data_IF_271025191776
#
_entry.id   IF_271025191776
#
_cell.length_a   1.000
_cell.length_b   1.000
_cell.length_c   1.000
_cell.angle_alpha   90.00
_cell.angle_beta   90.00
_cell.angle_gamma   90.00
#
_symmetry.space_group_name_H-M   'P 1'
#
loop_
_entity.id
_entity.type
_entity.pdbx_description
1 polymer ?
#
# COMPACT_ATOMS: atom_id res chain seq x y z
N UNK A 1 -7.30 -5.27 -17.28
CA UNK A 1 -7.40 -4.42 -16.10
C UNK A 1 -6.00 -5.09 -15.65
N UNK A 2 -5.20 -3.95 -14.82
CA UNK A 2 -3.80 -4.12 -14.05
C UNK A 2 -2.88 -5.33 -14.65
N UNK A 3 -2.83 -5.28 -16.37
CA UNK A 3 -1.66 -6.06 -16.90
C UNK A 3 -0.38 -5.88 -17.00
N UNK A 4 -0.07 -4.64 -16.53
CA UNK A 4 1.41 -3.67 -16.62
C UNK A 4 2.11 -4.31 -15.24
N UNK A 5 1.21 -4.11 -14.14
CA UNK A 5 1.67 -4.36 -12.83
C UNK A 5 2.17 -6.23 -12.98
N UNK A 6 1.37 -7.30 -13.29
CA UNK A 6 2.04 -8.79 -13.42
C UNK A 6 3.62 -8.33 -14.33
N UNK A 7 3.19 -8.06 -15.59
CA UNK A 7 4.62 -7.73 -16.23
C UNK A 7 6.17 -7.29 -15.80
N UNK A 8 5.55 -5.91 -14.95
CA UNK A 8 6.73 -5.50 -14.12
C UNK A 8 7.53 -6.24 -13.00
N UNK A 9 6.39 -7.29 -12.28
CA UNK A 9 6.60 -8.28 -11.25
C UNK A 9 7.84 -9.21 -11.69
N UNK A 10 8.26 -9.32 -13.14
CA UNK A 10 8.66 -10.47 -13.97
C UNK A 10 10.53 -10.28 -13.14
N UNK A 11 11.28 -8.63 -13.62
CA UNK A 11 12.39 -8.74 -13.17
C UNK A 11 12.03 -9.37 -11.45
N UNK A 12 11.36 -9.19 -10.42
CA UNK A 12 11.68 -9.38 -8.91
C UNK A 12 11.65 -11.29 -9.21
N UNK A 13 10.86 -11.83 -9.66
CA UNK A 13 11.01 -13.27 -9.95
C UNK A 13 12.19 -13.66 -10.27
N UNK A 14 12.25 -13.08 -11.36
CA UNK A 14 13.59 -13.93 -12.28
C UNK A 14 15.17 -13.06 -11.04
N UNK A 15 15.43 -11.66 -10.67
CA UNK A 15 16.04 -11.50 -9.85
C UNK A 15 16.32 -12.76 -8.31
N UNK A 16 15.47 -13.06 -7.82
CA UNK A 16 15.16 -14.27 -6.70
C UNK A 16 15.05 -15.69 -7.12
N UNK A 17 14.72 -16.08 -8.44
CA UNK A 17 15.08 -17.41 -8.70
C UNK A 17 16.77 -17.49 -9.16
N UNK A 18 17.02 -16.28 -9.94
CA UNK A 18 18.75 -16.36 -9.85
C UNK A 18 19.40 -16.53 -8.22
N UNK A 19 19.25 -15.65 -7.69
CA UNK A 19 19.76 -15.79 -6.56
C UNK A 19 19.84 -17.41 -5.54
N UNK A 20 18.49 -17.92 -6.12
CA UNK A 20 18.38 -19.32 -5.06
C UNK A 20 18.78 -20.21 -5.78
N UNK A 21 19.17 -20.32 -7.43
CA UNK A 21 20.16 -20.76 -7.93
C UNK A 21 21.30 -20.74 -7.78
N UNK A 22 21.88 -19.89 -7.66
CA UNK A 22 23.15 -19.66 -7.07
C UNK A 22 23.49 -20.20 -5.88
N UNK A 23 22.73 -19.82 -4.87
CA UNK A 23 23.24 -20.73 -3.11
C UNK A 23 22.74 -22.38 -3.69
N UNK A 24 22.32 -22.60 -4.58
CA UNK A 24 21.99 -24.31 -4.51
C UNK A 24 23.42 -24.75 -5.47
N UNK A 25 24.22 -24.21 -6.16
CA UNK A 25 24.85 -24.76 -7.01
C UNK A 25 26.46 -24.11 -6.39
N UNK A 26 26.12 -23.69 -5.40
CA UNK A 26 27.25 -23.55 -4.14
C UNK A 26 26.78 -24.75 -3.20
N UNK A 27 25.99 -24.80 -2.88
CA UNK A 27 25.81 -25.54 -2.35
C UNK A 27 26.55 -27.12 -2.57
N UNK A 28 26.01 -27.39 -3.81
CA UNK A 28 26.20 -28.55 -4.91
C UNK A 28 27.64 -28.73 -4.85
N UNK A 29 28.56 -27.81 -5.30
CA UNK A 29 30.20 -27.77 -5.21
C UNK A 29 30.58 -28.26 -3.69
N UNK A 30 30.02 -27.43 -2.82
CA UNK A 30 30.93 -27.87 -1.17
C UNK A 30 30.55 -29.21 -1.24
N UNK A 31 29.04 -29.68 -1.55
CA UNK A 31 28.67 -31.43 -1.19
C UNK A 31 29.70 -32.19 -2.01
N UNK A 32 29.75 -31.93 -3.16
CA UNK A 32 30.99 -32.49 -4.28
C UNK A 32 32.52 -32.40 -3.88
N UNK A 33 32.53 -31.71 -3.05
CA UNK A 33 34.15 -31.43 -2.48
C UNK A 33 34.21 -32.52 -1.22
N UNK A 34 33.27 -32.48 -0.41
CA UNK A 34 32.99 -33.25 0.65
C UNK A 34 33.19 -34.59 0.87
N UNK A 35 32.16 -35.33 -0.25
CA UNK A 35 32.44 -36.46 -0.48
C UNK A 35 33.22 -37.21 -1.72
N UNK A 36 34.32 -36.71 -2.17
CA UNK A 36 35.67 -36.75 -2.74
C UNK A 36 36.83 -37.53 -2.19
N UNK A 37 36.99 -37.27 -1.12
CA UNK A 37 37.67 -38.20 0.04
C UNK A 37 37.28 -38.56 1.48
N UNK A 38 37.76 -39.41 1.91
CA UNK A 38 37.67 -39.31 3.34
C UNK A 38 39.20 -39.15 4.00
N UNK A 39 39.50 -38.01 4.33
CA UNK A 39 40.41 -36.68 4.53
C UNK A 39 39.99 -36.27 5.88
N UNK A 40 40.94 -36.58 6.65
CA UNK A 40 40.85 -36.18 8.17
C UNK A 40 40.14 -34.46 8.53
N UNK A 41 39.32 -34.28 9.62
CA UNK A 41 38.73 -33.02 9.69
C UNK A 41 39.51 -31.65 9.43
N UNK A 42 40.68 -31.70 9.71
CA UNK A 42 41.83 -30.57 9.80
C UNK A 42 41.85 -30.33 8.18
N UNK A 43 41.78 -31.06 6.98
CA UNK A 43 41.68 -30.91 5.22
C UNK A 43 40.73 -29.80 5.12
N UNK A 44 39.27 -30.16 5.74
CA UNK A 44 38.22 -29.32 5.18
C UNK A 44 38.21 -28.23 5.83
N UNK A 45 38.78 -28.09 6.68
CA UNK A 45 39.08 -26.47 7.39
C UNK A 45 39.95 -25.49 6.47
N UNK A 46 40.99 -26.71 6.34
CA UNK A 46 42.02 -25.24 5.36
C UNK A 46 41.13 -24.83 4.29
N UNK A 47 40.46 -25.73 3.32
CA UNK A 47 39.84 -26.03 1.97
C UNK A 47 38.54 -24.61 2.07
N UNK A 48 37.73 -24.73 2.99
CA UNK A 48 37.05 -23.50 3.56
C UNK A 48 37.64 -22.03 3.86
N UNK A 49 38.89 -21.98 3.97
CA UNK A 49 39.10 -20.72 3.58
C UNK A 49 39.72 -20.29 2.48
N UNK A 50 40.20 -20.69 1.69
CA UNK A 50 40.41 -20.04 0.24
C UNK A 50 39.30 -20.36 -0.61
N UNK A 51 38.30 -20.66 -0.15
CA UNK A 51 36.90 -20.33 -1.01
C UNK A 51 36.25 -18.61 -0.17
N UNK A 52 36.66 -18.33 0.65
CA UNK A 52 36.70 -16.78 1.34
C UNK A 52 37.53 -15.54 0.90
N UNK A 53 38.48 -16.38 -0.62
CA UNK A 53 39.15 -15.24 -1.27
C UNK A 53 38.80 -14.86 -2.19
N UNK A 54 37.85 -15.61 -2.82
CA UNK A 54 37.33 -15.34 -4.15
C UNK A 54 35.78 -14.50 -4.22
N UNK A 55 36.18 -13.54 -3.42
CA UNK A 55 35.14 -12.26 -3.79
C UNK A 55 35.70 -11.32 -4.90
N UNK A 56 34.87 -10.90 -5.43
CA UNK A 56 34.97 -9.92 -6.70
C UNK A 56 35.89 -9.10 -6.71
N UNK A 57 36.97 -8.89 -7.39
CA UNK A 57 38.03 -7.42 -7.41
C UNK A 57 37.30 -6.70 -7.89
N UNK A 58 37.27 -5.34 -7.08
CA UNK A 58 37.26 -4.36 -8.16
C UNK A 58 38.04 -3.38 -8.12
N UNK A 59 37.94 -3.14 -9.86
CA UNK A 59 39.32 -2.45 -10.11
C UNK A 59 39.02 -0.95 -9.75
N UNK A 60 40.29 -0.70 -9.76
CA UNK A 60 40.76 0.80 -8.72
C UNK A 60 40.99 1.58 -10.44
N UNK A 61 39.95 2.10 -10.65
CA UNK A 61 40.15 3.63 -11.70
C UNK A 61 40.98 4.71 -10.68
N UNK A 62 42.28 4.77 -11.06
CA UNK A 62 43.54 5.67 -10.91
C UNK A 62 42.81 7.44 -11.18
N UNK A 63 42.60 8.39 -10.32
CA UNK A 63 42.55 9.72 -11.02
C UNK A 63 42.52 10.80 -10.01
N UNK A 64 43.66 11.24 -9.57
CA UNK A 64 44.16 12.35 -9.70
C UNK A 64 43.58 13.57 -8.38
N UNK A 65 44.33 14.07 -7.33
CA UNK A 65 44.27 15.05 -6.44
C UNK A 65 43.51 16.52 -6.83
N UNK A 66 42.94 16.92 -6.00
CA UNK A 66 43.60 18.35 -5.62
C UNK A 66 43.18 18.79 -3.94
N UNK A 67 43.84 19.00 -3.33
CA UNK A 67 44.23 19.99 -1.83
C UNK A 67 43.52 21.44 -2.03
N UNK A 68 43.00 21.80 -0.98
CA UNK A 68 42.33 22.87 -0.29
C UNK A 68 42.01 22.79 0.82
N UNK A 69 43.00 23.33 1.43
CA UNK A 69 43.29 23.87 3.05
C UNK A 69 42.34 25.20 3.37
N UNK A 70 42.35 25.72 4.72
CA UNK A 70 41.88 26.44 5.17
C UNK A 70 40.92 26.91 5.79
N UNK A 71 40.40 27.23 6.95
CA UNK A 71 41.06 27.35 8.62
C UNK A 71 40.22 27.98 9.31
N UNK A 72 40.30 27.61 10.77
CA UNK A 72 40.03 28.11 11.44
C UNK A 72 38.98 29.05 11.81
N UNK A 73 38.61 28.86 13.34
CA UNK A 73 38.30 29.50 14.75
C UNK A 73 37.41 29.64 15.52
N UNK A 74 38.28 28.82 16.95
CA UNK A 74 37.64 29.10 17.83
C UNK A 74 36.51 29.86 18.41
N UNK A 75 35.84 29.36 19.51
CA UNK A 75 36.11 29.26 20.41
C UNK A 75 35.62 28.84 21.74
N UNK A 76 35.27 28.09 23.14
CA UNK A 76 35.67 28.35 24.40
C UNK A 76 34.02 28.55 25.12
N UNK A 77 33.58 27.38 26.00
CA UNK A 77 34.23 27.61 27.82
C UNK A 77 33.23 26.64 28.21
N UNK A 78 34.07 25.36 28.64
CA UNK A 78 34.44 25.29 30.45
C UNK A 78 33.13 25.36 31.46
N UNK A 79 33.02 23.94 32.10
CA UNK A 79 33.04 23.92 33.48
C UNK A 79 33.09 22.38 33.78
N UNK A 80 34.10 21.76 34.28
CA UNK A 80 34.52 20.80 35.37
C UNK A 80 33.29 20.16 36.06
N UNK A 81 33.19 18.97 36.48
CA UNK A 81 33.31 17.99 37.46
C UNK A 81 33.66 16.53 37.75
N UNK A 82 34.89 16.12 37.66
CA UNK A 82 35.23 15.17 38.70
C UNK A 82 34.55 13.45 38.73
N UNK A 83 35.98 12.91 38.11
CA UNK A 83 36.27 12.02 38.73
C UNK A 83 35.45 11.06 39.54
N UNK A 84 35.47 9.06 39.45
CA UNK A 84 36.33 9.07 39.78
C UNK A 84 36.22 7.16 38.85
N UNK A 85 37.39 6.42 38.97
CA UNK A 85 38.08 5.16 38.26
C UNK A 85 37.68 4.37 39.27
N UNK A 86 37.01 2.89 38.29
CA UNK A 86 37.17 1.56 38.72
C UNK A 86 37.52 0.53 37.43
N UNK A 87 39.01 0.18 37.71
CA UNK A 87 38.99 -1.26 36.65
C UNK A 87 38.40 -1.88 36.21
N UNK A 88 38.60 -2.48 34.95
CA UNK A 88 38.11 -3.23 34.11
C UNK A 88 38.32 -4.93 34.85
N UNK A 89 37.53 -5.46 34.16
CA UNK A 89 38.37 -6.87 33.58
C UNK A 89 38.20 -7.05 32.19
N UNK A 90 39.41 -7.62 31.33
CA UNK A 90 39.21 -8.50 30.01
C UNK A 90 38.60 -9.70 30.37
N UNK A 91 38.16 -9.98 29.14
CA UNK A 91 37.50 -11.58 28.96
C UNK A 91 36.37 -11.45 27.93
N UNK A 92 35.81 -11.40 27.06
CA UNK A 92 35.05 -12.01 26.25
C UNK A 92 34.68 -12.19 24.30
N UNK A 93 36.27 -12.50 24.20
CA UNK A 93 36.92 -12.04 22.39
C UNK A 93 36.65 -13.66 21.33
N UNK A 94 36.47 -14.70 22.78
CA UNK A 94 36.77 -16.17 22.48
C UNK A 94 35.15 -16.95 22.47
N UNK A 95 34.02 -16.14 22.27
CA UNK A 95 32.93 -16.69 22.31
C UNK A 95 31.97 -16.04 20.74
N UNK A 96 32.32 -15.33 20.49
CA UNK A 96 31.84 -14.80 18.72
C UNK A 96 32.33 -15.52 17.80
N UNK A 97 33.65 -16.23 17.56
CA UNK A 97 33.73 -16.84 16.78
C UNK A 97 33.71 -18.57 16.62
N UNK A 98 33.16 -19.23 18.12
CA UNK A 98 32.26 -20.66 17.83
C UNK A 98 30.68 -20.44 17.55
N UNK A 99 29.88 -19.75 17.76
CA UNK A 99 28.74 -19.54 17.65
C UNK A 99 28.47 -19.19 15.72
N UNK A 100 29.20 -18.37 14.95
CA UNK A 100 29.16 -17.79 13.89
C UNK A 100 29.73 -20.07 13.20
N UNK A 101 30.59 -20.50 13.47
CA UNK A 101 31.43 -21.74 12.98
C UNK A 101 29.86 -23.04 13.12
N UNK A 102 29.22 -22.96 14.23
CA UNK A 102 28.01 -23.70 14.72
C UNK A 102 26.67 -23.45 13.42
N UNK A 103 26.38 -21.99 13.57
CA UNK A 103 25.72 -21.41 12.77
C UNK A 103 25.83 -22.14 11.55
N UNK A 104 27.09 -22.39 10.59
CA UNK A 104 27.49 -22.79 9.45
C UNK A 104 27.53 -24.14 9.20
N UNK A 105 27.67 -24.43 9.86
CA UNK A 105 27.89 -26.17 9.71
C UNK A 105 26.25 -26.52 9.96
N UNK A 106 25.63 -26.18 10.91
CA UNK A 106 23.88 -26.29 10.52
C UNK A 106 23.49 -26.15 9.44
N UNK A 107 23.70 -24.76 8.98
CA UNK A 107 22.94 -24.57 7.40
C UNK A 107 23.82 -25.41 6.42
N UNK A 108 25.05 -25.81 6.39
CA UNK A 108 25.39 -26.89 5.80
C UNK A 108 24.58 -28.14 5.51
N UNK A 109 24.51 -28.44 6.72
CA UNK A 109 23.70 -29.49 6.95
C UNK A 109 21.93 -29.63 6.14
N UNK A 110 21.39 -28.86 6.84
CA UNK A 110 20.34 -28.68 6.32
C UNK A 110 20.13 -28.45 4.58
N UNK A 111 21.10 -27.85 4.14
CA UNK A 111 21.32 -27.67 2.63
C UNK A 111 21.75 -29.48 1.91
N UNK A 112 22.41 -30.50 2.30
CA UNK A 112 22.40 -30.98 2.34
C UNK A 112 21.44 -32.06 2.54
N UNK A 113 21.11 -32.72 3.29
CA UNK A 113 20.50 -33.56 4.12
C UNK A 113 18.89 -33.27 3.90
N UNK A 114 18.14 -31.85 3.84
CA UNK A 114 16.92 -31.38 3.71
C UNK A 114 16.36 -31.38 2.46
N UNK A 115 17.54 -30.83 1.40
CA UNK A 115 17.22 -29.71 0.59
C UNK A 115 16.38 -28.75 0.43
N UNK A 116 17.01 -28.04 1.50
CA UNK A 116 15.96 -26.73 1.81
C UNK A 116 17.70 -25.50 1.68
N UNK A 117 17.10 -24.31 0.84
CA UNK A 117 17.89 -23.59 1.29
C UNK A 117 17.11 -22.34 2.50
N UNK A 118 18.20 -21.71 2.98
CA UNK A 118 17.58 -20.40 3.79
C UNK A 118 18.49 -19.62 3.15
N UNK A 119 17.94 -18.35 2.70
CA UNK A 119 17.88 -16.61 2.24
C UNK A 119 18.50 -16.01 3.57
N UNK A 120 19.30 -15.48 3.30
CA UNK A 120 20.05 -14.52 4.36
C UNK A 120 19.63 -12.78 3.13
N UNK A 121 19.62 -12.28 4.43
CA UNK A 121 19.30 -10.86 4.43
C UNK A 121 20.05 -10.11 2.99
N UNK A 122 21.46 -10.32 2.88
CA UNK A 122 22.09 -10.00 2.01
C UNK A 122 21.88 -10.83 0.36
N UNK A 123 21.05 -11.72 0.41
CA UNK A 123 20.86 -12.74 -0.47
C UNK A 123 19.71 -11.91 -1.24
N UNK A 124 18.63 -11.07 -0.59
CA UNK A 124 17.78 -10.45 -1.27
C UNK A 124 17.62 -8.51 -1.54
N UNK A 125 18.97 -8.16 -0.92
CA UNK A 125 19.35 -7.16 -1.21
C UNK A 125 18.68 -6.68 -3.17
N UNK A 126 19.52 -7.45 -4.32
CA UNK A 126 19.22 -6.99 -5.67
C UNK A 126 17.52 -7.59 -6.05
N UNK A 127 16.95 -8.47 -5.63
CA UNK A 127 15.42 -8.73 -5.38
C UNK A 127 14.47 -7.91 -4.78
N UNK A 128 14.94 -7.22 -3.94
CA UNK A 128 13.87 -6.23 -2.66
C UNK A 128 13.84 -4.86 -3.71
N UNK A 129 15.23 -4.85 -4.18
CA UNK A 129 15.46 -3.49 -5.32
C UNK A 129 14.35 -3.80 -6.66
N UNK A 130 15.03 -4.90 -7.18
CA UNK A 130 14.15 -5.13 -8.63
C UNK A 130 12.48 -5.04 -8.10
N UNK A 131 12.03 -5.38 -6.89
CA UNK A 131 10.28 -5.14 -6.43
C UNK A 131 10.04 -4.00 -5.94
N UNK A 132 11.41 -3.17 -5.24
CA UNK A 132 10.72 -1.90 -5.56
C UNK A 132 10.78 -0.90 -6.29
N UNK A 133 11.48 -1.05 -7.40
CA UNK A 133 11.24 -0.47 -8.38
C UNK A 133 9.83 -0.97 -9.48
N UNK A 134 10.07 -1.71 -9.77
CA UNK A 134 8.62 -2.59 -10.17
C UNK A 134 7.04 -2.15 -9.48
N UNK A 135 7.34 -1.66 -8.49
CA UNK A 135 6.38 -1.18 -7.55
C UNK A 135 5.73 0.14 -7.67
N UNK A 136 6.86 0.80 -7.77
CA UNK A 136 7.27 2.38 -8.00
C UNK A 136 6.53 2.64 -9.51
N UNK A 137 7.17 1.72 -11.06
CA UNK A 137 6.89 1.93 -12.20
C UNK A 137 5.01 1.37 -12.25
N UNK A 138 4.33 1.19 -10.99
CA UNK A 138 3.13 0.18 -11.07
C UNK A 138 2.51 1.47 -10.69
N UNK A 139 2.79 2.84 -10.14
CA UNK A 139 2.14 3.83 -9.71
C UNK A 139 1.66 3.87 -7.68
N UNK A 140 2.70 2.74 -7.48
CA UNK A 140 2.73 2.33 -6.23
C UNK A 140 3.46 3.66 -5.78
N UNK A 141 2.97 4.63 -4.67
CA UNK A 141 3.91 5.36 -3.61
C UNK A 141 4.49 5.00 -2.98
N UNK A 142 6.31 5.59 -3.13
CA UNK A 142 7.19 5.10 -2.37
C UNK A 142 7.11 4.58 -1.03
N UNK A 143 6.71 5.55 -0.09
CA UNK A 143 6.44 4.94 1.52
C UNK A 143 5.80 3.20 1.79
N UNK A 144 5.00 3.10 0.53
CA UNK A 144 3.55 1.83 0.33
C UNK A 144 4.97 0.91 -0.37
N UNK A 145 5.76 0.97 -1.68
CA UNK A 145 6.59 0.48 -1.57
C UNK A 145 7.92 -0.06 -1.03
N UNK A 146 8.52 0.77 -0.23
CA UNK A 146 9.45 0.57 0.49
C UNK A 146 8.55 -0.74 2.08
N UNK A 147 7.35 -0.38 3.08
CA UNK A 147 5.96 -1.05 3.40
C UNK A 147 6.30 -2.63 2.57
N UNK A 148 6.14 -2.85 1.27
CA UNK A 148 5.46 -4.21 0.77
C UNK A 148 7.11 -4.97 0.53
N UNK A 149 8.41 -4.10 0.67
CA UNK A 149 9.20 -4.82 0.53
C UNK A 149 9.78 -5.37 1.57
N UNK A 150 9.65 -4.33 2.56
CA UNK A 150 9.63 -4.99 4.13
C UNK A 150 8.85 -6.23 4.73
N UNK A 151 8.04 -6.00 4.63
CA UNK A 151 6.84 -7.59 4.40
C UNK A 151 7.10 -8.55 3.90
N UNK A 152 8.17 -8.86 2.57
CA UNK A 152 8.11 -9.44 1.39
C UNK A 152 9.45 -10.41 2.15
N UNK A 153 10.64 -8.46 2.29
CA UNK A 153 11.49 -9.49 2.87
C UNK A 153 11.72 -9.93 4.29
N UNK A 154 10.99 -9.89 5.39
CA UNK A 154 10.78 -10.60 6.69
C UNK A 154 9.89 -11.75 6.53
N UNK A 155 9.19 -12.20 5.26
CA UNK A 155 8.44 -13.05 4.89
C UNK A 155 9.31 -13.98 4.23
N UNK A 156 10.79 -13.89 3.59
CA UNK A 156 11.89 -14.66 2.60
C UNK A 156 13.34 -14.92 3.69
N UNK A 157 13.23 -13.99 4.89
CA UNK A 157 14.24 -13.97 5.36
C UNK A 157 14.73 -15.40 6.99
N UNK A 158 15.43 -16.15 6.90
CA UNK A 158 15.75 -17.03 7.31
C UNK A 158 14.26 -18.34 7.53
N UNK A 159 14.08 -18.06 6.37
CA UNK A 159 12.62 -19.42 6.43
C UNK A 159 12.84 -20.81 5.50
N UNK A 160 13.24 -21.65 5.99
CA UNK A 160 13.74 -22.95 4.98
C UNK A 160 12.91 -23.19 3.89
N UNK A 161 13.02 -23.19 2.44
CA UNK A 161 12.43 -23.91 1.36
C UNK A 161 13.14 -24.42 0.39
N UNK A 162 12.49 -25.32 0.12
CA UNK A 162 12.35 -26.86 -0.94
C UNK A 162 13.34 -26.46 -1.59
N UNK A 163 14.61 -26.96 -2.34
CA UNK A 163 15.30 -26.94 -3.33
C UNK A 163 14.37 -27.82 -4.46
N UNK A 164 14.27 -26.79 -5.99
CA UNK A 164 12.91 -27.66 -6.68
C UNK A 164 12.19 -26.82 -6.66
N UNK A 165 11.81 -26.44 -5.66
CA UNK A 165 10.26 -25.65 -5.42
C UNK A 165 10.10 -24.50 -6.48
N UNK A 166 9.17 -23.72 -7.30
CA UNK A 166 9.46 -23.29 -8.06
C UNK A 166 9.23 -22.15 -7.36
N UNK A 167 10.41 -21.12 -7.57
CA UNK A 167 10.95 -19.86 -6.69
C UNK A 167 10.37 -18.52 -7.11
N UNK A 168 9.21 -19.05 -8.60
CA UNK A 168 8.46 -17.93 -8.57
C UNK A 168 7.43 -17.74 -7.73
N UNK A 169 7.09 -18.69 -7.92
CA UNK A 169 5.98 -19.01 -7.35
C UNK A 169 5.74 -19.26 -5.30
N UNK A 170 7.46 -19.04 -5.10
CA UNK A 170 7.24 -18.27 -3.61
C UNK A 170 7.82 -17.04 -3.61
N UNK A 171 8.51 -16.43 -4.55
CA UNK A 171 8.01 -14.80 -4.74
C UNK A 171 6.44 -14.37 -4.79
N UNK A 172 5.86 -15.08 -5.68
CA UNK A 172 4.55 -14.53 -5.88
C UNK A 172 3.90 -14.81 -4.79
N UNK A 173 3.78 -15.71 -4.42
CA UNK A 173 3.23 -15.86 -2.78
C UNK A 173 3.37 -15.32 -1.41
N UNK A 174 4.80 -14.30 -1.61
CA UNK A 174 5.07 -13.71 -0.29
C UNK A 174 4.99 -12.36 -0.98
N UNK A 175 4.71 -11.91 -2.00
CA UNK A 175 4.33 -10.43 -2.16
C UNK A 175 2.77 -10.46 -2.23
N UNK A 176 1.70 -11.74 -2.49
CA UNK A 176 0.28 -11.86 -2.88
C UNK A 176 -0.40 -12.06 -0.51
N UNK A 177 0.67 -12.42 0.38
CA UNK A 177 0.62 -11.98 1.73
C UNK A 177 1.27 -10.64 2.11
N UNK A 178 2.15 -10.22 1.69
CA UNK A 178 1.87 -9.02 2.23
C UNK A 178 1.22 -7.71 1.48
N UNK A 179 0.58 -8.00 0.54
CA UNK A 179 -0.17 -6.80 -0.07
C UNK A 179 -1.85 -7.63 0.33
N UNK A 180 -2.05 -8.65 0.67
CA UNK A 180 -3.31 -8.80 1.66
C UNK A 180 -3.20 -8.40 2.83
N UNK A 181 -1.95 -8.54 3.74
CA UNK A 181 -2.04 -8.16 4.92
C UNK A 181 -1.74 -6.37 5.00
N UNK A 182 -1.66 -6.10 4.08
CA UNK A 182 -1.61 -4.71 4.02
C UNK A 182 -3.20 -3.91 4.11
N UNK A 183 -3.81 -4.29 2.74
CA UNK A 183 -4.46 -4.21 2.37
C UNK A 183 -6.20 -4.42 3.43
N UNK A 184 -5.82 -5.62 4.45
CA UNK A 184 -6.85 -5.98 5.25
C UNK A 184 -6.35 -4.83 6.96
N UNK A 185 -5.66 -4.12 6.96
CA UNK A 185 -5.36 -3.62 7.77
C UNK A 185 -6.51 -2.62 8.15
N UNK A 186 -7.03 -1.92 7.40
CA UNK A 186 -8.29 -1.13 7.29
C UNK A 186 -9.19 -1.66 6.98
N UNK A 187 -10.19 -2.59 6.61
CA UNK A 187 -11.00 -2.75 6.42
C UNK A 187 -12.40 -2.38 7.47
N UNK A 188 -13.14 -2.24 6.31
CA UNK A 188 -14.50 -1.94 6.75
C UNK A 188 -15.59 -2.53 5.83
N UNK A 189 -16.49 -3.18 6.54
CA UNK A 189 -17.38 -4.01 5.87
C UNK A 189 -18.83 -2.54 5.83
N UNK A 190 -19.12 -1.98 4.88
CA UNK A 190 -20.17 -0.95 4.07
C UNK A 190 -21.46 -1.42 4.67
N UNK A 191 -21.76 -3.07 4.39
CA UNK A 191 -23.05 -3.20 4.60
C UNK A 191 -23.19 -3.48 5.75
N UNK A 192 -22.71 -3.89 6.80
CA UNK A 192 -22.23 -3.89 8.37
C UNK A 192 -22.22 -2.63 8.91
N UNK A 193 -21.78 -1.53 8.55
CA UNK A 193 -21.72 -0.58 9.05
C UNK A 193 -23.47 -0.04 8.77
N UNK A 194 -23.42 0.57 7.83
CA UNK A 194 -25.05 0.72 7.21
C UNK A 194 -26.47 0.14 8.45
N UNK A 195 -25.89 -1.05 8.64
CA UNK A 195 -26.77 -1.88 9.18
C UNK A 195 -26.40 -0.99 10.92
N UNK A 196 -24.98 -0.56 11.33
CA UNK A 196 -24.86 -0.48 12.61
C UNK A 196 -25.67 1.06 13.18
N UNK A 197 -25.79 1.82 12.15
CA UNK A 197 -26.02 3.59 12.32
C UNK A 197 -27.52 3.35 12.38
N UNK A 198 -27.70 4.03 13.38
CA UNK A 198 -28.74 5.15 13.25
C UNK A 198 -29.74 5.66 12.26
N UNK A 199 -30.74 5.76 11.77
CA UNK A 199 -31.15 6.36 10.57
C UNK A 199 -31.96 7.67 10.83
N UNK A 200 -31.76 8.51 9.63
CA UNK A 200 -30.97 8.21 8.06
C UNK A 200 -29.81 7.89 8.12
N UNK A 201 -28.76 7.54 8.03
CA UNK A 201 -27.29 7.33 8.00
C UNK A 201 -27.20 8.49 6.82
N UNK A 202 -26.19 9.60 7.50
CA UNK A 202 -25.89 10.52 6.36
C UNK A 202 -24.26 9.95 5.68
N UNK A 203 -24.62 10.30 4.33
CA UNK A 203 -23.46 9.73 4.14
C UNK A 203 -22.76 11.25 2.46
N UNK A 204 -21.88 11.68 3.06
CA UNK A 204 -21.48 13.13 2.30
C UNK A 204 -20.35 12.38 1.48
N UNK A 205 -20.63 12.58 0.19
CA UNK A 205 -19.29 12.08 -0.79
C UNK A 205 -18.43 13.55 -1.34
N UNK A 206 -16.97 13.31 -0.99
CA UNK A 206 -15.61 14.58 -1.26
C UNK A 206 -14.41 14.34 -2.59
N UNK A 207 -14.36 15.00 -2.71
CA UNK A 207 -12.65 14.72 -4.13
C UNK A 207 -13.36 15.76 -4.85
N UNK A 208 -12.08 15.82 -5.46
CA UNK A 208 -12.19 16.89 -7.31
C UNK A 208 -13.14 16.72 -8.02
N UNK A 209 -13.60 17.66 -8.86
CA UNK A 209 -14.20 17.78 -10.19
C UNK A 209 -13.63 16.80 -11.09
N UNK A 210 -14.52 15.88 -11.51
CA UNK A 210 -14.26 15.24 -12.56
C UNK A 210 -14.37 13.75 -12.34
N UNK A 211 -13.84 13.27 -10.89
CA UNK A 211 -13.76 12.09 -10.26
C UNK A 211 -14.71 11.29 -10.31
N UNK A 212 -15.92 11.74 -10.77
CA UNK A 212 -16.76 10.74 -10.61
C UNK A 212 -17.85 10.52 -9.79
N UNK A 213 -17.69 11.83 -8.63
CA UNK A 213 -18.79 11.98 -7.55
C UNK A 213 -20.09 11.43 -7.73
N UNK A 214 -20.57 12.42 -8.18
CA UNK A 214 -22.13 12.09 -9.20
C UNK A 214 -22.95 11.03 -8.74
N UNK A 215 -21.88 10.03 -10.14
CA UNK A 215 -22.32 8.93 -10.29
C UNK A 215 -21.62 7.94 -10.10
N UNK A 216 -20.64 7.99 -8.72
CA UNK A 216 -20.50 6.94 -7.15
C UNK A 216 -21.61 7.29 -6.63
N UNK A 217 -22.40 8.43 -6.42
CA UNK A 217 -23.16 8.60 -5.22
C UNK A 217 -24.83 7.69 -6.17
N UNK A 218 -24.70 8.11 -7.28
CA UNK A 218 -26.18 7.08 -8.25
C UNK A 218 -25.98 5.98 -8.07
N UNK A 219 -24.59 5.35 -8.19
CA UNK A 219 -24.65 3.65 -7.88
C UNK A 219 -24.21 3.27 -7.00
N UNK A 220 -23.68 4.03 -5.81
CA UNK A 220 -24.36 3.88 -4.12
C UNK A 220 -25.88 3.70 -4.26
N UNK A 221 -26.54 4.73 -4.10
CA UNK A 221 -28.27 4.62 -4.12
C UNK A 221 -28.53 3.49 -4.39
N UNK A 222 -28.23 3.16 -5.89
CA UNK A 222 -28.94 1.96 -7.03
C UNK A 222 -27.91 0.15 -5.75
N UNK A 223 -27.23 0.14 -5.65
CA UNK A 223 -26.58 -0.45 -4.45
C UNK A 223 -27.36 -1.01 -3.57
N UNK A 224 -27.62 0.31 -2.47
CA UNK A 224 -28.35 0.44 -1.42
C UNK A 224 -29.91 0.26 -1.43
N UNK A 225 -30.38 0.43 -2.56
CA UNK A 225 -31.81 0.11 -3.24
C UNK A 225 -32.06 -1.13 -3.26
N UNK A 226 -31.29 -2.10 -3.92
CA UNK A 226 -31.09 -3.44 -4.58
C UNK A 226 -31.21 -4.73 -2.98
N UNK A 227 -30.62 -3.91 -1.36
CA UNK A 227 -30.61 -4.03 0.09
C UNK A 227 -31.79 -3.89 0.25
N UNK A 228 -32.52 -2.77 -0.38
CA UNK A 228 -34.47 -2.41 0.22
C UNK A 228 -33.55 -0.98 0.89
N UNK A 229 -32.74 -0.49 0.98
CA UNK A 229 -32.89 0.26 2.18
C UNK A 229 -33.50 1.71 1.02
N UNK A 230 -34.38 2.81 1.68
CA UNK A 230 -35.03 3.92 1.08
C UNK A 230 -33.98 4.86 1.49
N UNK A 231 -33.39 5.87 0.15
CA UNK A 231 -32.37 6.60 -0.33
C UNK A 231 -33.10 8.27 -0.31
N UNK A 232 -32.80 8.89 -0.08
CA UNK A 232 -32.69 10.33 -0.39
C UNK A 232 -31.30 11.34 -1.10
N UNK A 233 -31.65 11.49 -2.32
CA UNK A 233 -30.09 12.17 -2.50
C UNK A 233 -30.52 14.10 -2.39
N UNK A 234 -28.78 14.27 -1.54
CA UNK A 234 -28.88 16.17 -1.60
C UNK A 234 -27.91 16.19 -2.48
N UNK A 235 -28.55 17.04 -3.30
CA UNK A 235 -27.53 18.25 -4.73
C UNK A 235 -26.67 19.35 -3.17
N UNK A 236 -25.95 18.98 -2.64
CA UNK A 236 -24.78 19.91 -2.08
C UNK A 236 -23.30 20.65 -3.22
N UNK A 237 -23.35 19.99 -4.15
CA UNK A 237 -22.83 20.73 -5.37
C UNK A 237 -23.58 22.34 -5.87
N UNK A 238 -23.54 23.25 -4.65
CA UNK A 238 -24.36 24.38 -5.32
C UNK A 238 -23.73 25.10 -6.07
N UNK A 239 -22.32 25.25 -6.22
CA UNK A 239 -21.63 26.26 -7.39
C UNK A 239 -22.14 26.10 -8.50
N UNK A 240 -22.47 24.54 -8.93
CA UNK A 240 -22.43 23.75 -10.37
C UNK A 240 -23.72 23.84 -10.73
N UNK A 241 -24.41 24.28 -11.61
CA UNK A 241 -25.87 24.39 -12.12
C UNK A 241 -26.26 22.91 -12.50
N UNK A 242 -24.82 22.41 -13.38
CA UNK A 242 -24.98 21.16 -14.29
C UNK A 242 -24.70 20.04 -13.31
N UNK A 243 -24.17 20.12 -12.17
CA UNK A 243 -24.17 19.38 -11.25
C UNK A 243 -25.14 19.00 -10.60
N UNK A 244 -26.25 19.61 -10.48
CA UNK A 244 -27.54 19.70 -9.70
C UNK A 244 -27.91 19.12 -10.28
N UNK A 245 -28.19 19.52 -12.25
CA UNK A 245 -29.33 19.28 -13.04
C UNK A 245 -28.97 17.37 -13.46
N UNK A 246 -27.55 17.28 -13.58
CA UNK A 246 -27.34 15.87 -13.17
C UNK A 246 -27.51 14.59 -12.17
N UNK A 247 -27.29 15.38 -10.95
CA UNK A 247 -27.84 14.75 -9.63
C UNK A 247 -29.83 14.25 -9.92
N UNK A 248 -30.59 15.52 -10.37
CA UNK A 248 -31.75 14.96 -10.73
C UNK A 248 -31.69 14.20 -11.53
N UNK A 249 -31.16 14.00 -12.85
CA UNK A 249 -31.16 13.31 -13.75
C UNK A 249 -31.17 11.84 -13.17
N UNK A 250 -30.09 11.09 -12.52
CA UNK A 250 -29.83 10.17 -11.90
C UNK A 250 -30.90 9.94 -11.15
N UNK A 251 -31.15 11.03 -10.10
CA UNK A 251 -33.00 10.50 -9.28
C UNK A 251 -34.06 10.82 -9.79
N UNK A 252 -33.83 10.81 -10.98
CA UNK A 252 -35.29 10.41 -12.08
C UNK A 252 -35.34 9.12 -12.23
N UNK A 253 -34.25 8.68 -12.87
CA UNK A 253 -33.84 7.68 -13.66
C UNK A 253 -33.96 6.20 -12.41
N UNK A 254 -33.93 6.77 -10.97
CA UNK A 254 -33.83 5.34 -9.82
C UNK A 254 -35.02 5.96 -9.14
N UNK A 255 -36.10 6.80 -9.58
CA UNK A 255 -37.09 7.01 -8.52
C UNK A 255 -36.96 7.33 -7.35
N UNK A 256 -35.91 8.12 -7.06
CA UNK A 256 -35.54 8.93 -5.51
C UNK A 256 -35.61 10.56 -5.66
N UNK A 257 -35.79 10.66 -4.49
CA UNK A 257 -36.45 12.31 -3.90
C UNK A 257 -34.69 12.79 -4.04
N UNK A 258 -34.61 13.63 -4.97
CA UNK A 258 -33.54 14.85 -4.92
C UNK A 258 -33.81 15.77 -4.40
N UNK A 259 -33.29 16.29 -3.08
CA UNK A 259 -32.92 17.82 -2.52
C UNK A 259 -32.61 18.52 -2.92
N UNK A 260 -32.62 19.95 -3.48
CA UNK A 260 -31.84 20.87 -3.94
C UNK A 260 -32.26 21.99 -3.28
N UNK A 261 -31.20 23.13 -3.74
CA UNK A 261 -31.36 24.65 -3.68
C UNK A 261 -31.34 24.86 -4.75
N UNK A 262 -31.57 26.52 -4.96
CA UNK A 262 -31.11 27.56 -6.18
C UNK A 262 -29.42 27.88 -6.54
N UNK A 263 -29.24 27.46 -7.40
CA UNK A 263 -27.54 27.87 -7.68
C UNK A 263 -26.78 28.95 -6.28
N UNK A 264 -26.29 28.66 -6.38
CA UNK A 264 -25.10 29.31 -5.10
C UNK A 264 -25.83 29.37 -3.80
N UNK A 265 -26.74 28.88 -3.29
CA UNK A 265 -27.67 28.45 -2.19
C UNK A 265 -26.17 27.61 -0.77
N UNK A 266 -26.63 27.72 0.15
CA UNK A 266 -25.14 27.24 1.00
C UNK A 266 -25.30 25.22 1.32
N UNK A 267 -24.61 24.94 0.73
CA UNK A 267 -24.28 23.38 0.63
C UNK A 267 -24.75 22.85 2.13
N UNK A 268 -24.89 23.32 3.01
CA UNK A 268 -24.78 22.72 4.29
C UNK A 268 -26.38 22.69 4.79
N UNK A 269 -27.21 23.93 4.33
CA UNK A 269 -28.53 23.93 4.30
C UNK A 269 -29.49 23.02 3.23
N UNK A 270 -28.96 22.60 2.29
CA UNK A 270 -29.49 21.64 1.52
C UNK A 270 -29.31 20.09 1.54
N UNK A 271 -27.66 19.93 2.29
CA UNK A 271 -27.67 18.60 2.75
C UNK A 271 -28.78 18.33 4.97
N UNK A 272 -28.87 19.82 5.49
CA UNK A 272 -29.63 19.27 6.14
C UNK A 272 -31.41 19.50 6.13
N UNK A 273 -31.43 20.34 4.89
CA UNK A 273 -32.93 19.86 4.63
C UNK A 273 -33.40 18.40 4.26
N UNK A 274 -32.01 17.87 3.89
CA UNK A 274 -32.61 16.49 3.04
C UNK A 274 -32.44 15.57 4.26
N UNK A 275 -31.80 15.83 5.38
CA UNK A 275 -31.72 14.80 6.24
C UNK A 275 -32.82 14.80 7.14
N UNK A 276 -33.26 16.23 7.46
CA UNK A 276 -34.92 16.53 8.06
C UNK A 276 -36.67 15.67 6.70
N UNK A 277 -36.03 16.24 5.84
CA UNK A 277 -37.29 15.46 4.90
C UNK A 277 -36.73 13.83 4.91
N UNK A 278 -35.44 13.12 5.15
CA UNK A 278 -35.32 11.85 5.36
C UNK A 278 -36.32 11.28 6.46
N UNK A 279 -35.73 11.96 8.09
CA UNK A 279 -36.59 11.84 8.85
C UNK A 279 -37.64 11.70 9.04
N UNK A 280 -38.81 13.23 8.74
CA UNK A 280 -39.84 13.05 8.13
C UNK A 280 -40.29 12.14 7.28
N UNK A 281 -40.01 11.41 6.66
CA UNK A 281 -40.14 10.23 5.61
C UNK A 281 -39.91 8.94 5.82
N UNK A 282 -39.20 8.96 6.95
CA UNK A 282 -38.71 7.50 7.19
C UNK A 282 -37.62 6.92 6.65
N UNK A 283 -37.12 7.51 6.13
CA UNK A 283 -36.00 7.53 4.67
C UNK A 283 -34.93 6.78 5.34
N UNK A 284 -34.71 5.68 4.91
CA UNK A 284 -32.95 5.00 5.68
C UNK A 284 -31.31 5.68 5.62
N UNK A 285 -31.66 6.46 4.24
CA UNK A 285 -30.01 6.70 4.00
C UNK A 285 -30.24 8.10 3.34
N UNK A 286 -29.22 9.04 3.53
CA UNK A 286 -28.97 10.19 2.62
C UNK A 286 -27.72 10.17 2.32
N UNK A 287 -27.72 10.70 0.90
CA UNK A 287 -26.21 10.40 -0.19
C UNK A 287 -25.89 11.98 -0.49
N UNK A 288 -24.72 12.95 0.14
CA UNK A 288 -25.13 13.88 -0.25
C UNK A 288 -23.42 14.33 -1.39
N UNK A 289 -23.91 15.09 -2.56
CA UNK A 289 -22.90 15.36 -3.18
C UNK A 289 -22.56 16.93 -2.38
N UNK A 290 -21.14 16.98 -2.97
CA UNK A 290 -20.32 18.21 -2.62
C UNK A 290 -19.81 18.61 -3.57
N UNK A 291 -19.44 19.95 -3.64
CA UNK A 291 -18.79 20.50 -4.67
C UNK A 291 -16.82 19.93 -4.72
N UNK A 292 -16.52 19.88 -6.03
CA UNK A 292 -15.05 19.31 -6.11
C UNK A 292 -14.05 19.78 -6.45
N UNK A 293 -13.99 21.43 -6.01
CA UNK A 293 -13.06 22.55 -6.90
C UNK A 293 -11.64 21.84 -5.88
N UNK A 294 -10.63 22.60 -6.65
CA UNK A 294 -8.97 22.25 -6.10
C UNK A 294 -8.91 22.09 -4.68
N UNK A 295 -8.29 21.15 -3.96
CA UNK A 295 -7.90 20.81 -2.58
C UNK A 295 -7.26 21.93 -2.02
N UNK A 296 -6.52 22.47 -2.90
CA UNK A 296 -5.67 24.07 -2.71
C UNK A 296 -6.10 25.17 -2.32
N UNK A 297 -7.35 25.61 -2.57
CA UNK A 297 -8.34 26.50 -2.14
C UNK A 297 -9.04 26.06 -0.78
N UNK A 298 -8.50 27.03 -0.13
CA UNK A 298 -7.89 27.07 1.34
C UNK A 298 -9.78 27.31 1.92
N UNK A 299 -10.65 28.41 0.92
CA UNK A 299 -12.20 28.52 0.89
C UNK A 299 -13.09 27.08 0.60
N UNK A 300 -12.46 26.55 0.00
CA UNK A 300 -13.52 24.86 -0.16
C UNK A 300 -13.08 24.06 1.16
N UNK A 301 -12.20 24.25 1.75
CA UNK A 301 -11.88 22.93 3.03
C UNK A 301 -12.22 23.77 4.35
N UNK A 302 -12.70 24.68 4.09
CA UNK A 302 -13.22 25.45 4.91
C UNK A 302 -14.51 25.43 4.40
N UNK A 303 -15.06 25.24 3.90
CA UNK A 303 -16.45 25.10 3.55
C UNK A 303 -16.86 23.75 3.74
N UNK A 304 -16.00 23.13 3.74
CA UNK A 304 -16.09 21.47 3.75
C UNK A 304 -15.84 21.30 5.80
N UNK A 305 -15.18 21.82 5.81
CA UNK A 305 -15.44 21.50 7.72
C UNK A 305 -16.48 22.07 8.36
N UNK A 306 -17.61 23.48 7.75
CA UNK A 306 -18.56 23.91 7.93
C UNK A 306 -19.49 22.33 7.51
N UNK A 307 -19.60 22.43 6.25
CA UNK A 307 -20.72 21.09 6.20
C UNK A 307 -20.70 19.96 6.85
N UNK A 308 -19.30 19.38 7.61
CA UNK A 308 -19.19 18.17 8.46
C UNK A 308 -19.57 18.80 9.90
N UNK A 309 -19.37 20.00 10.12
CA UNK A 309 -19.72 20.51 11.34
C UNK A 309 -21.15 20.59 11.34
N UNK A 310 -22.03 20.98 10.76
CA UNK A 310 -23.22 20.77 10.91
C UNK A 310 -23.90 20.09 10.07
N UNK A 311 -23.84 19.20 9.56
CA UNK A 311 -24.46 18.24 9.12
C UNK A 311 -24.12 16.77 9.38
N UNK A 312 -23.36 17.09 10.67
CA UNK A 312 -22.19 15.75 10.88
C UNK A 312 -22.58 14.40 10.66
N UNK A 313 -22.14 14.34 9.21
CA UNK A 313 -22.28 12.82 8.68
C UNK A 313 -21.56 11.52 9.35
N UNK A 314 -22.15 10.39 9.38
CA UNK A 314 -22.11 9.12 9.74
C UNK A 314 -20.70 8.58 9.14
N UNK A 315 -20.81 8.59 7.94
CA UNK A 315 -19.72 8.64 6.73
C UNK A 315 -19.36 9.42 5.61
N UNK A 316 -17.91 9.94 5.61
CA UNK A 316 -17.40 10.79 4.62
C UNK A 316 -16.54 10.08 3.63
N UNK A 317 -17.18 9.57 2.45
CA UNK A 317 -16.62 8.93 1.43
C UNK A 317 -15.49 9.99 0.42
N UNK A 318 -14.49 9.83 0.07
CA UNK A 318 -13.46 10.40 -0.72
C UNK A 318 -13.45 9.78 -1.98
N UNK A 319 -13.76 10.07 -3.24
CA UNK A 319 -14.14 9.67 -4.68
C UNK A 319 -12.71 10.19 -5.21
N UNK A 320 -11.69 9.45 -6.18
CA UNK A 320 -10.93 9.75 -6.70
C UNK A 320 -11.41 8.44 -8.00
N UNK A 321 -9.95 9.00 -8.63
CA UNK A 321 -10.00 8.37 -9.88
C UNK A 321 -8.68 7.02 -9.68
N UNK A 322 -8.60 6.18 -10.19
CA UNK A 322 -7.71 5.06 -9.97
C UNK A 322 -6.33 5.65 -10.76
N UNK A 323 -6.71 6.08 -12.50
CA UNK A 323 -5.68 6.32 -13.41
C UNK A 323 -4.83 7.45 -12.91
N UNK A 324 -5.25 8.56 -12.07
CA UNK A 324 -4.12 9.48 -11.56
C UNK A 324 -3.22 8.99 -10.57
N UNK A 325 -2.78 7.93 -10.64
CA UNK A 325 -1.61 7.42 -9.80
C UNK A 325 -1.33 8.33 -8.79
N UNK A 326 0.06 8.53 -8.27
CA UNK A 326 0.19 9.53 -7.42
C UNK A 326 -0.57 10.91 -6.80
N UNK A 327 -0.67 11.51 -7.89
CA UNK A 327 -1.42 12.90 -7.71
C UNK A 327 -3.14 12.59 -6.87
N UNK A 328 -3.90 10.93 -7.23
CA UNK A 328 -4.76 10.40 -6.44
C UNK A 328 -4.42 10.52 -4.92
N UNK A 329 -3.18 9.78 -4.42
CA UNK A 329 -2.50 9.97 -3.17
C UNK A 329 -2.51 11.16 -2.00
N UNK A 330 -2.16 11.72 -3.37
CA UNK A 330 -1.87 13.29 -2.02
C UNK A 330 -3.54 13.80 -2.24
N UNK A 331 -4.12 13.62 -3.36
CA UNK A 331 -5.41 14.37 -2.99
C UNK A 331 -5.42 13.75 -1.62
N UNK A 332 -6.04 12.37 -1.46
CA UNK A 332 -6.30 11.42 -0.75
C UNK A 332 -5.98 12.23 0.91
N UNK A 333 -4.47 12.33 0.83
CA UNK A 333 -3.65 13.01 2.05
C UNK A 333 -4.50 14.54 2.34
N UNK A 334 -4.45 15.09 1.79
CA UNK A 334 -4.61 16.44 1.68
C UNK A 334 -6.60 16.31 2.32
N UNK A 335 -7.14 15.45 1.92
CA UNK A 335 -8.66 15.62 1.99
C UNK A 335 -8.75 15.22 4.04
N UNK A 336 -8.15 13.77 3.92
CA UNK A 336 -7.94 13.29 5.16
C UNK A 336 -7.53 14.25 6.33
N UNK A 337 -6.79 15.09 6.35
CA UNK A 337 -5.96 16.25 7.17
C UNK A 337 -7.26 16.82 7.55
N UNK A 338 -7.91 17.46 6.44
CA UNK A 338 -8.55 18.55 6.32
C UNK A 338 -10.38 17.93 6.85
N UNK A 339 -10.78 17.22 6.96
CA UNK A 339 -11.79 16.13 6.67
C UNK A 339 -11.89 14.82 7.45
N UNK A 340 -11.66 14.35 8.26
CA UNK A 340 -11.54 13.10 8.55
C UNK A 340 -12.70 11.89 7.74
N UNK A 341 -11.60 11.06 6.76
CA UNK A 341 -12.43 10.65 5.63
C UNK A 341 -12.88 9.05 6.54
N UNK A 342 -13.96 9.10 6.15
CA UNK A 342 -13.69 6.99 6.76
C UNK A 342 -14.08 6.08 5.98
N UNK A 343 -13.90 6.25 4.43
CA UNK A 343 -13.55 5.82 3.51
C UNK A 343 -13.54 5.89 2.14
N UNK A 344 -12.99 5.34 0.92
CA UNK A 344 -12.45 6.05 -0.35
C UNK A 344 -13.81 5.25 -1.55
N UNK A 345 -13.89 5.60 -2.09
CA UNK A 345 -13.94 4.91 -3.86
C UNK A 345 -13.33 5.64 -4.47
N UNK A 346 -12.25 4.18 -5.54
CA UNK A 346 -11.62 4.40 -6.47
C UNK A 346 -12.55 4.18 -8.09
N UNK A 347 -13.02 5.26 -8.73
CA UNK A 347 -13.47 5.38 -10.22
C UNK A 347 -12.39 4.99 -11.29
N UNK A 348 -13.08 4.36 -12.27
CA UNK A 348 -11.72 4.29 -13.34
C UNK A 348 -10.86 3.22 -13.49
N UNK A 349 -11.33 2.42 -12.60
CA UNK A 349 -10.60 1.40 -12.44
C UNK A 349 -10.36 0.37 -13.32
N UNK A 350 -11.51 0.22 -14.38
CA UNK A 350 -11.32 -0.20 -16.02
C UNK A 350 -10.42 0.35 -16.82
N UNK A 351 -10.04 1.36 -16.53
CA UNK A 351 -9.32 1.93 -17.30
C UNK A 351 -7.95 2.37 -16.50
N UNK A 352 -7.54 2.04 -15.61
CA UNK A 352 -6.36 1.63 -14.86
C UNK A 352 -5.36 0.27 -15.17
N UNK A 353 -4.49 0.49 -15.91
CA UNK A 353 -3.35 -0.67 -16.25
C UNK A 353 -2.30 -0.86 -15.30
N UNK A 354 -2.30 0.02 -14.24
CA UNK A 354 -1.06 -0.26 -13.35
C UNK A 354 -1.60 -0.72 -12.11
N UNK A 355 -3.06 -0.24 -11.64
CA UNK A 355 -2.95 -0.41 -10.25
C UNK A 355 -2.50 -0.70 -8.61
N UNK A 356 -1.53 0.08 -9.04
CA UNK A 356 -1.03 0.94 -7.57
C UNK A 356 -1.56 2.38 -6.47
N UNK A 357 -2.48 2.72 -7.23
CA UNK A 357 -3.38 3.80 -6.88
C UNK A 357 -3.72 3.49 -5.54
N UNK A 358 -5.02 2.31 -5.65
CA UNK A 358 -5.68 1.57 -4.70
C UNK A 358 -4.62 1.13 -3.43
N UNK A 359 -3.54 0.72 -3.54
CA UNK A 359 -2.97 -0.02 -2.75
C UNK A 359 -2.43 1.39 -1.79
N UNK A 360 -1.81 2.76 -2.82
CA UNK A 360 -1.06 3.23 -2.07
C UNK A 360 -2.38 4.35 -1.47
N UNK A 361 -3.57 4.83 -1.58
CA UNK A 361 -4.20 5.21 -1.32
C UNK A 361 -4.93 4.72 0.08
N UNK A 362 -5.01 2.99 0.49
CA UNK A 362 -5.36 2.48 1.30
C UNK A 362 -4.57 2.68 2.54
N UNK A 363 -3.35 2.72 2.15
CA UNK A 363 -1.98 2.66 2.88
C UNK A 363 -2.30 3.76 3.82
N UNK A 364 -1.92 5.13 2.89
CA UNK A 364 -1.52 6.56 2.84
C UNK A 364 -2.58 7.00 3.55
N UNK A 365 -3.96 6.77 3.53
CA UNK A 365 -4.70 7.43 4.30
C UNK A 365 -5.13 6.52 5.71
N UNK A 366 -4.76 5.27 5.87
CA UNK A 366 -5.28 4.68 6.97
C UNK A 366 -6.75 4.65 6.51
N UNK A 367 -7.41 4.33 5.95
CA UNK A 367 -9.03 4.62 5.51
C UNK A 367 -8.94 3.14 4.54
N UNK A 368 -10.50 2.55 4.59
CA UNK A 368 -10.60 1.47 3.76
C UNK A 368 -10.89 2.14 2.54
N UNK A 369 -10.91 1.22 1.20
CA UNK A 369 -11.10 1.22 0.12
C UNK A 369 -12.50 0.37 0.31
N UNK A 370 -13.94 1.31 -0.44
CA UNK A 370 -15.15 0.75 0.11
C UNK A 370 -15.78 0.24 -1.21
N UNK A 371 -15.64 0.54 -2.19
CA UNK A 371 -16.03 0.00 -3.57
C UNK A 371 -14.93 0.83 -4.78
N UNK A 372 -15.30 0.20 -6.03
CA UNK A 372 -14.46 0.29 -7.17
C UNK A 372 -15.78 0.36 -8.22
N UNK A 373 -15.18 1.73 -8.69
CA UNK A 373 -15.87 1.90 -10.40
C UNK A 373 -15.51 1.36 -11.34
N UNK A 374 -15.83 0.24 -11.81
CA UNK A 374 -15.55 -0.54 -12.85
C UNK A 374 -15.50 -0.61 -14.49
N UNK A 375 -16.66 0.68 -14.45
CA UNK A 375 -17.48 1.03 -16.02
C UNK A 375 -18.22 2.21 -15.87
N UNK A 376 -19.30 2.44 -16.49
CA UNK A 376 -20.37 3.64 -16.21
C UNK A 376 -21.63 3.41 -16.10
N UNK A 377 -22.36 2.06 -15.78
CA UNK A 377 -23.53 1.72 -15.27
C UNK A 377 -23.49 1.47 -14.13
N UNK A 378 -24.72 1.84 -13.62
CA UNK A 378 -25.24 1.32 -11.94
C UNK A 378 -24.59 -0.13 -11.58
N UNK A 379 -24.49 -0.54 -11.86
CA UNK A 379 -24.00 -2.30 -11.51
C UNK A 379 -22.48 -2.39 -12.04
N UNK A 380 -21.55 -1.49 -12.54
CA UNK A 380 -20.39 -0.87 -12.61
C UNK A 380 -19.74 -0.41 -11.19
N UNK A 381 -20.07 -0.59 -9.92
CA UNK A 381 -20.19 -0.74 -8.35
C UNK A 381 -19.70 -1.86 -8.44
N UNK A 382 -18.07 -2.27 -7.65
CA UNK A 382 -17.53 -3.97 -7.28
C UNK A 382 -17.53 -3.03 -5.69
N UNK A 383 -18.05 -4.03 -4.77
CA UNK A 383 -17.34 -4.17 -3.19
C UNK A 383 -16.00 -4.22 -3.35
N UNK A 384 -15.16 -3.76 -2.68
CA UNK A 384 -14.01 -3.73 -2.49
C UNK A 384 -13.46 -5.03 -1.39
N UNK A 385 -12.70 -5.90 -1.94
CA UNK A 385 -12.31 -7.26 -1.52
C UNK A 385 -10.98 -6.97 -1.70
N UNK A 386 -9.97 -7.21 -0.51
CA UNK A 386 -8.10 -7.35 -0.68
C UNK A 386 -7.88 -8.32 -1.41
N UNK A 387 -8.62 -9.85 -1.50
CA UNK A 387 -7.94 -10.21 -1.99
C UNK A 387 -8.51 -10.20 -3.66
N UNK A 388 -10.03 -9.74 -4.02
CA UNK A 388 -10.15 -9.59 -5.42
C UNK A 388 -9.30 -8.68 -5.97
N UNK A 389 -8.89 -7.71 -5.34
CA UNK A 389 -7.80 -6.66 -6.29
C UNK A 389 -6.49 -7.66 -6.82
N UNK A 390 -6.12 -7.89 -5.08
CA UNK A 390 -4.75 -9.14 -5.12
C UNK A 390 -4.47 -9.91 -6.34
N UNK A 391 -5.85 -10.89 -6.50
CA UNK A 391 -5.57 -11.96 -7.54
C UNK A 391 -6.04 -11.32 -8.88
N UNK A 392 -6.67 -10.00 -9.36
CA UNK A 392 -6.60 -9.08 -10.26
C UNK A 392 -4.92 -8.61 -10.62
N UNK A 393 -4.15 -7.90 -9.76
CA UNK A 393 -2.93 -7.64 -9.94
C UNK A 393 -1.97 -8.78 -9.96
N UNK A 394 -1.76 -9.98 -9.57
CA UNK A 394 -1.16 -11.20 -9.79
C UNK A 394 -1.69 -12.17 -11.05
N UNK A 395 -2.41 -11.57 -11.73
CA UNK A 395 -3.55 -12.03 -12.98
C UNK A 395 -3.92 -13.42 -12.90
N UNK A 396 -4.83 -13.80 -11.25
CA UNK A 396 -5.12 -15.13 -11.54
C UNK A 396 -6.46 -14.91 -11.55
N UNK A 397 -7.38 -14.16 -11.80
CA UNK A 397 -8.70 -14.04 -11.83
C UNK A 397 -8.83 -13.73 -13.51
N UNK A 398 -9.90 -14.47 -14.02
CA UNK A 398 -10.46 -14.10 -15.15
C UNK A 398 -11.57 -13.43 -14.98
N UNK A 399 -11.93 -12.66 -16.28
CA UNK A 399 -13.38 -11.63 -16.11
C UNK A 399 -14.22 -11.76 -15.95
#
# INVERSE_FOLDING_TARGET
MFNRFKEKLSGFKEALSSKIAEKVSLAEKISGKINGKPGSESDATAQLADVKAIGPQSEKGAGSGQKLSNSSTSSSSASTSSVRSLSAPERSEVNNKSKSRFSFLEKAKSLIFEQEVILEEKDLEEPMWALEMALMESDVALPVAEEIVREVKADLVGKKKKIGADTGAIAEQSLRNALITLLSKNHLDFDEYIKSKEKPVKILFVGVNGTGKTTSIAKVAKYLMNQNYSVVLAAGDTFRAGAIEQLEVHGEKLGLKVVKHKTGGDPAAVIFDAVEYAKAHNKDVVLADTAGRLHTNINLMDQMRKIVRVTKPDLLIFVDEAIAGNDAVERARLFNESVAIGGTILTKTDADAKGGSAISIAYITGKPVLFLGVGQTYPDLVKFEPQWLVDRLMGEAEV
#
